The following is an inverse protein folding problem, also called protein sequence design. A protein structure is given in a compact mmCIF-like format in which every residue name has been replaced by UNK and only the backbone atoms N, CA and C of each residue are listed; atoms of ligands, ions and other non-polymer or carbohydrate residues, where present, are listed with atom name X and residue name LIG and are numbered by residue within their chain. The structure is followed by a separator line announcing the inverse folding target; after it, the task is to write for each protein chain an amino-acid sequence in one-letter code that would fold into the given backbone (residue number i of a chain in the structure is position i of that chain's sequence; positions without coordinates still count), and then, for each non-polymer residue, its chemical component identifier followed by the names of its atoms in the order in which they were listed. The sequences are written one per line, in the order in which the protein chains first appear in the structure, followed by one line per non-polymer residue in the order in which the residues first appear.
data_IF_735564610134
#
_entry.id   IF_735564610134
#
_cell.length_a   1.000
_cell.length_b   1.000
_cell.length_c   1.000
_cell.angle_alpha   90.00
_cell.angle_beta   90.00
_cell.angle_gamma   90.00
#
_symmetry.space_group_name_H-M   'P 1'
#
loop_
_entity.id
_entity.type
_entity.pdbx_description
1 polymer ?
#
# COMPACT_ATOMS: atom_id res chain seq x y z
N UNK A 1 40.44 17.14 51.65
CA UNK A 1 39.17 16.37 51.12
C UNK A 1 37.81 17.11 51.71
N UNK A 2 37.21 17.75 51.15
CA UNK A 2 35.82 18.57 51.97
C UNK A 2 35.07 17.90 51.87
N UNK A 3 34.52 17.53 53.15
CA UNK A 3 33.32 17.04 53.44
C UNK A 3 31.94 17.58 53.04
N UNK A 4 31.75 17.07 51.61
CA UNK A 4 30.42 17.16 50.79
C UNK A 4 29.72 16.79 51.46
N UNK A 5 29.63 16.15 52.24
CA UNK A 5 28.24 15.39 53.48
C UNK A 5 27.52 16.12 53.77
N UNK A 6 28.28 17.64 54.69
CA UNK A 6 27.22 18.19 55.56
C UNK A 6 26.93 19.55 54.89
N UNK A 7 26.88 19.75 53.39
CA UNK A 7 26.24 20.62 52.72
C UNK A 7 24.81 20.90 52.24
N UNK A 8 24.27 19.26 52.37
CA UNK A 8 22.78 19.36 52.37
C UNK A 8 22.33 19.67 53.59
N UNK A 9 22.48 19.03 54.41
CA UNK A 9 21.98 19.65 56.09
C UNK A 9 22.05 20.82 56.33
N UNK A 10 23.01 21.88 56.21
CA UNK A 10 23.19 23.45 56.19
C UNK A 10 22.11 23.79 55.40
N UNK A 11 22.23 23.75 53.93
CA UNK A 11 20.96 24.30 53.34
C UNK A 11 19.62 23.95 53.80
N UNK A 12 19.28 22.64 53.88
CA UNK A 12 17.81 21.94 54.40
C UNK A 12 17.39 22.69 56.00
N UNK A 13 18.59 23.12 56.81
CA UNK A 13 18.28 24.09 57.92
C UNK A 13 17.56 25.46 57.58
N UNK A 14 18.86 25.81 56.52
CA UNK A 14 18.10 27.32 55.71
C UNK A 14 17.25 27.26 55.20
N UNK A 15 16.85 26.86 54.69
CA UNK A 15 15.49 26.54 53.78
C UNK A 15 14.56 26.79 54.87
N UNK A 16 14.42 25.53 55.73
CA UNK A 16 13.18 25.58 57.09
C UNK A 16 13.01 26.92 57.82
N UNK A 17 14.74 27.61 57.99
CA UNK A 17 14.53 28.92 59.04
C UNK A 17 13.72 30.17 58.05
N UNK A 18 13.85 30.18 56.88
CA UNK A 18 13.41 31.03 55.38
C UNK A 18 12.11 30.30 55.04
N UNK A 19 11.02 29.70 55.47
CA UNK A 19 10.30 28.82 54.73
C UNK A 19 9.13 29.47 54.06
N UNK A 20 9.08 30.70 55.08
CA UNK A 20 7.68 31.82 54.34
C UNK A 20 8.18 31.98 52.83
N UNK A 21 9.16 33.20 52.54
CA UNK A 21 9.97 33.37 51.24
C UNK A 21 10.03 31.96 50.55
N UNK A 22 10.41 30.94 50.96
CA UNK A 22 11.03 29.60 49.97
C UNK A 22 9.56 29.16 49.51
N UNK A 23 8.48 29.18 50.44
CA UNK A 23 7.22 29.12 49.85
C UNK A 23 6.34 29.72 48.98
N UNK A 24 6.44 30.86 48.98
CA UNK A 24 5.97 32.35 47.74
C UNK A 24 6.85 31.64 46.25
N UNK A 25 8.11 31.38 46.60
CA UNK A 25 8.83 31.47 45.26
C UNK A 25 8.75 29.75 44.63
N UNK A 26 8.58 29.06 45.76
CA UNK A 26 8.01 27.51 44.99
C UNK A 26 6.73 27.39 44.66
N UNK A 27 5.52 28.15 45.18
CA UNK A 27 4.29 28.64 44.48
C UNK A 27 4.30 28.84 43.11
N UNK A 28 4.78 30.12 43.22
CA UNK A 28 5.20 30.79 41.88
C UNK A 28 6.20 29.87 40.79
N UNK A 29 6.70 28.88 41.25
CA UNK A 29 7.68 28.42 39.97
C UNK A 29 6.22 27.01 39.78
N UNK A 30 5.78 26.93 40.41
CA UNK A 30 4.97 25.69 40.63
C UNK A 30 3.67 26.08 39.37
N UNK A 31 3.47 27.33 39.54
CA UNK A 31 2.01 28.30 38.84
C UNK A 31 2.37 28.47 37.46
N UNK A 32 3.81 28.60 37.04
CA UNK A 32 5.20 28.84 36.12
C UNK A 32 4.83 27.39 35.33
N UNK A 33 5.29 26.75 36.06
CA UNK A 33 5.64 24.97 35.53
C UNK A 33 3.97 24.60 34.88
N UNK A 34 3.22 24.74 35.29
CA UNK A 34 1.77 24.39 35.53
C UNK A 34 1.41 25.11 34.06
N UNK A 35 1.28 26.49 33.83
CA UNK A 35 0.55 27.39 33.04
C UNK A 35 1.77 26.83 31.94
N UNK A 36 2.92 26.41 31.80
CA UNK A 36 3.61 26.31 30.60
C UNK A 36 3.68 24.83 29.94
N UNK A 37 3.26 23.78 30.99
CA UNK A 37 2.86 22.35 30.97
C UNK A 37 1.52 22.58 30.29
N UNK A 38 0.61 23.16 31.56
CA UNK A 38 -1.27 23.28 30.49
C UNK A 38 -0.92 23.91 28.75
N UNK A 39 -0.53 24.53 28.51
CA UNK A 39 0.18 25.28 27.00
C UNK A 39 0.75 24.14 25.88
N UNK A 40 1.32 23.69 26.24
CA UNK A 40 1.86 22.79 25.69
C UNK A 40 1.11 21.15 25.09
N UNK A 41 0.48 21.14 26.24
CA UNK A 41 -0.62 19.67 26.44
C UNK A 41 -1.61 20.05 25.57
N UNK A 42 -2.07 21.55 25.77
CA UNK A 42 -3.70 22.31 25.18
C UNK A 42 -3.34 22.20 23.26
N UNK A 43 -2.17 22.40 23.43
CA UNK A 43 -1.59 22.90 21.76
C UNK A 43 -1.41 21.09 21.30
N UNK A 44 -0.94 20.94 21.79
CA UNK A 44 -1.03 19.03 20.87
C UNK A 44 -2.43 18.66 20.90
N UNK A 45 -3.26 18.50 21.98
CA UNK A 45 -4.74 18.38 22.17
C UNK A 45 -5.01 18.85 20.81
N UNK A 46 -4.96 20.27 20.52
CA UNK A 46 -5.93 21.17 19.80
C UNK A 46 -5.74 20.58 18.54
N UNK A 47 -3.78 20.24 17.66
CA UNK A 47 -3.07 19.72 17.05
C UNK A 47 -3.81 18.31 16.13
N UNK A 48 -4.08 17.53 17.69
CA UNK A 48 -4.62 16.10 17.59
C UNK A 48 -5.90 16.24 16.87
N UNK A 49 -6.88 16.72 17.61
CA UNK A 49 -8.10 16.77 17.26
C UNK A 49 -8.68 17.63 15.57
N UNK A 50 -7.98 18.55 15.57
CA UNK A 50 -7.76 19.22 14.21
C UNK A 50 -7.15 18.04 12.72
N UNK A 51 -6.30 17.26 13.38
CA UNK A 51 -5.76 15.89 12.25
C UNK A 51 -6.99 15.55 12.05
N UNK A 52 -7.15 15.10 12.98
CA UNK A 52 -8.91 14.23 13.13
C UNK A 52 -9.37 14.46 12.50
N UNK A 53 -10.21 15.60 13.00
CA UNK A 53 -11.32 16.29 11.93
C UNK A 53 -10.65 16.74 10.37
N UNK A 54 -9.79 16.99 10.27
CA UNK A 54 -9.25 16.87 8.62
C UNK A 54 -9.60 15.59 8.36
N UNK A 55 -8.83 14.25 8.07
CA UNK A 55 -8.38 13.29 8.14
C UNK A 55 -10.55 12.90 8.03
N UNK A 56 -11.22 13.03 9.32
CA UNK A 56 -12.57 12.45 8.78
C UNK A 56 -13.53 12.85 8.08
N UNK A 57 -12.84 14.29 7.48
CA UNK A 57 -14.02 15.12 6.85
C UNK A 57 -13.89 14.75 5.40
N UNK A 58 -12.39 14.09 4.87
CA UNK A 58 -11.81 13.67 3.28
C UNK A 58 -12.58 12.47 3.46
N UNK A 59 -12.69 12.52 1.92
CA UNK A 59 -13.07 10.88 1.30
C UNK A 59 -11.32 10.46 1.70
N UNK A 60 -11.74 8.68 1.99
CA UNK A 60 -11.07 7.97 2.08
C UNK A 60 -9.74 7.38 0.68
N UNK A 61 -10.72 7.51 -0.84
CA UNK A 61 -9.62 7.60 -1.76
C UNK A 61 -8.71 8.92 -1.95
N UNK A 62 -9.09 9.70 -1.07
CA UNK A 62 -7.70 10.97 -1.23
C UNK A 62 -6.83 11.02 -0.40
N UNK A 63 -7.04 10.38 0.62
CA UNK A 63 -5.99 9.92 1.54
C UNK A 63 -4.95 8.63 1.57
N UNK A 64 -5.43 7.91 0.33
CA UNK A 64 -4.62 6.51 -0.70
C UNK A 64 -3.06 7.17 -0.84
N UNK A 65 -2.04 6.30 0.00
CA UNK A 65 -1.05 6.42 -0.67
C UNK A 65 -0.35 5.57 -1.40
N UNK A 66 -0.74 6.23 -2.78
CA UNK A 66 -0.48 5.20 -4.07
C UNK A 66 1.12 4.98 -4.38
N UNK A 67 1.71 4.12 -4.28
CA UNK A 67 3.21 4.08 -5.02
C UNK A 67 3.11 2.94 -6.32
N UNK A 68 4.04 3.73 -6.99
CA UNK A 68 4.09 3.79 -8.66
C UNK A 68 5.12 2.89 -8.67
N UNK A 69 5.27 1.82 -9.25
CA UNK A 69 6.69 1.10 -9.95
C UNK A 69 6.54 0.59 -11.45
N UNK A 70 7.45 1.18 -12.19
CA UNK A 70 7.39 1.02 -13.62
C UNK A 70 8.57 0.03 -13.90
N UNK A 71 8.34 -0.75 -14.97
CA UNK A 71 9.45 -1.51 -15.58
C UNK A 71 10.11 -2.51 -14.51
N UNK A 72 9.26 -2.94 -13.75
CA UNK A 72 10.04 -4.02 -12.85
C UNK A 72 9.98 -5.97 -13.76
N UNK A 73 10.90 -6.36 -13.50
CA UNK A 73 11.44 -7.46 -14.16
C UNK A 73 10.62 -8.55 -13.54
N UNK A 74 9.77 -9.72 -14.13
CA UNK A 74 8.74 -10.34 -13.64
C UNK A 74 10.01 -11.83 -13.38
N UNK A 75 10.29 -11.65 -11.72
CA UNK A 75 10.67 -12.38 -11.18
C UNK A 75 10.26 -12.78 -9.94
N UNK A 76 9.54 -13.65 -9.19
CA UNK A 76 9.34 -14.13 -8.20
C UNK A 76 9.99 -13.44 -6.93
N UNK A 77 11.15 -13.76 -6.92
CA UNK A 77 12.17 -13.44 -5.99
C UNK A 77 12.46 -11.85 -5.99
N UNK A 78 12.33 -11.07 -7.12
CA UNK A 78 12.70 -9.83 -7.29
C UNK A 78 11.45 -9.28 -6.46
N UNK A 79 10.51 -9.52 -7.04
CA UNK A 79 8.91 -9.20 -6.70
C UNK A 79 8.90 -8.89 -5.38
N UNK A 80 9.37 -10.35 -4.53
CA UNK A 80 9.31 -10.71 -3.48
C UNK A 80 9.86 -9.62 -2.24
N UNK A 81 11.37 -9.38 -2.94
CA UNK A 81 12.65 -8.58 -2.47
C UNK A 81 11.83 -6.89 -2.39
N UNK A 82 11.16 -6.35 -3.75
CA UNK A 82 11.08 -4.97 -3.95
C UNK A 82 9.56 -4.86 -2.92
N UNK A 83 8.87 -6.24 -2.85
CA UNK A 83 7.48 -5.91 -2.30
C UNK A 83 8.13 -5.70 -0.50
N UNK A 84 8.85 -6.48 0.22
CA UNK A 84 9.74 -5.99 1.06
C UNK A 84 10.08 -4.64 1.91
N UNK A 85 11.05 -4.52 0.64
CA UNK A 85 11.41 -3.39 0.55
C UNK A 85 10.40 -2.00 0.85
N UNK A 86 9.48 -2.21 -0.12
CA UNK A 86 8.58 -1.08 -0.26
C UNK A 86 7.69 -1.57 1.30
N UNK A 87 6.85 -1.87 1.94
CA UNK A 87 6.26 -2.54 2.85
C UNK A 87 7.15 -2.11 4.32
N UNK A 88 8.45 -2.43 4.17
CA UNK A 88 9.29 -1.72 5.37
C UNK A 88 9.51 -0.49 5.23
N UNK A 89 9.70 0.50 4.46
CA UNK A 89 9.89 1.82 4.48
C UNK A 89 8.38 2.49 4.66
N UNK A 90 7.52 1.86 4.11
CA UNK A 90 5.81 2.66 4.25
C UNK A 90 5.93 2.46 5.14
N UNK A 91 6.08 1.35 6.24
CA UNK A 91 5.38 0.96 7.94
C UNK A 91 6.40 2.52 8.73
N UNK A 92 7.79 2.08 8.49
CA UNK A 92 8.82 2.82 8.95
C UNK A 92 8.45 4.82 8.53
N UNK A 93 8.15 5.06 7.83
CA UNK A 93 7.50 6.42 7.10
C UNK A 93 6.23 6.47 8.17
N UNK A 94 5.07 5.76 8.05
CA UNK A 94 3.77 5.17 9.30
C UNK A 94 3.99 5.36 10.27
N UNK A 95 4.85 5.03 10.89
CA UNK A 95 4.97 4.45 12.02
C UNK A 95 3.80 2.90 12.41
N UNK A 96 3.41 2.53 11.28
CA UNK A 96 2.26 0.98 11.25
C UNK A 96 1.21 1.82 10.74
N UNK A 97 0.87 3.07 11.20
CA UNK A 97 -0.55 3.90 11.02
C UNK A 97 -1.37 3.35 9.89
N UNK A 98 -0.59 2.59 8.72
CA UNK A 98 -1.44 2.29 7.66
C UNK A 98 -0.83 0.77 7.66
N UNK A 99 -2.48 0.61 7.11
CA UNK A 99 -2.44 -0.72 6.54
C UNK A 99 -1.87 -1.58 5.43
N UNK A 100 -1.45 -2.23 5.09
CA UNK A 100 -1.34 -2.89 3.49
C UNK A 100 -2.09 -3.01 3.06
N UNK A 101 -1.89 -1.69 2.03
CA UNK A 101 -3.53 -1.54 0.95
C UNK A 101 -3.52 -2.24 -0.01
N UNK A 102 -4.17 -2.75 -0.99
CA UNK A 102 -4.08 -3.70 -2.39
C UNK A 102 -2.67 -3.30 -2.97
N UNK A 103 -2.71 -4.67 -3.46
CA UNK A 103 -1.45 -4.56 -4.83
C UNK A 103 -2.42 -4.64 -6.02
N UNK A 104 -1.71 -4.23 -7.09
CA UNK A 104 -2.41 -3.86 -8.34
C UNK A 104 -1.07 -4.07 -9.08
N UNK A 105 -1.21 -4.61 -10.53
CA UNK A 105 -0.23 -5.34 -11.40
C UNK A 105 -0.57 -5.06 -12.90
N UNK A 106 -0.29 -4.88 -13.16
CA UNK A 106 -0.33 -4.70 -15.26
C UNK A 106 1.03 -4.76 -15.87
N UNK A 107 0.79 -6.40 -17.01
CA UNK A 107 1.85 -6.32 -17.81
C UNK A 107 2.21 -5.48 -18.67
N UNK A 108 3.34 -5.58 -19.32
CA UNK A 108 3.25 -5.03 -20.47
C UNK A 108 2.18 -5.25 -21.92
N UNK A 109 2.16 -4.79 -23.23
CA UNK A 109 1.62 -5.09 -23.81
C UNK A 109 1.85 -6.90 -24.59
N UNK A 110 0.80 -7.17 -24.60
CA UNK A 110 0.36 -8.50 -25.55
C UNK A 110 -0.20 -8.18 -26.79
N UNK A 111 -0.12 -9.27 -27.77
CA UNK A 111 -1.06 -9.42 -28.98
C UNK A 111 -1.36 -10.80 -28.60
N UNK A 112 -2.75 -10.71 -28.38
CA UNK A 112 -3.85 -11.76 -28.85
C UNK A 112 -4.04 -12.68 -30.47
N UNK A 113 -3.59 -14.09 -30.13
CA UNK A 113 -4.32 -14.50 -31.54
C UNK A 113 -4.89 -15.60 -30.79
N UNK A 114 -5.37 -16.13 -31.95
CA UNK A 114 -5.95 -18.25 -31.94
C UNK A 114 -4.78 -18.87 -31.74
N UNK A 115 -5.12 -19.71 -30.78
CA UNK A 115 -3.87 -21.21 -30.38
C UNK A 115 -3.62 -21.32 -31.81
N UNK A 116 -2.08 -21.25 -31.78
CA UNK A 116 -1.05 -21.48 -32.83
C UNK A 116 -0.76 -20.09 -33.71
N UNK A 117 -1.72 -19.26 -33.75
CA UNK A 117 -1.75 -18.14 -34.69
C UNK A 117 -0.54 -17.19 -34.36
N UNK A 118 -0.07 -16.33 -35.21
CA UNK A 118 0.59 -15.37 -35.65
C UNK A 118 0.25 -14.12 -36.10
N UNK A 119 0.59 -12.97 -34.69
CA UNK A 119 0.54 -11.62 -35.16
C UNK A 119 0.43 -10.78 -35.77
N UNK A 120 0.03 -10.12 -37.01
CA UNK A 120 0.36 -9.75 -37.77
C UNK A 120 1.10 -8.20 -37.42
N UNK A 121 1.71 -7.81 -37.60
CA UNK A 121 3.16 -7.14 -36.95
C UNK A 121 2.73 -5.78 -37.85
N UNK A 122 2.21 -5.76 -39.09
CA UNK A 122 2.01 -4.62 -39.92
C UNK A 122 0.98 -4.15 -39.71
N UNK A 123 -0.51 -4.72 -39.11
CA UNK A 123 -1.52 -4.16 -38.72
C UNK A 123 -1.19 -3.21 -37.30
N UNK A 124 -1.74 -1.67 -37.49
CA UNK A 124 -1.54 -1.15 -36.79
C UNK A 124 -2.86 -0.88 -35.92
N UNK A 125 -4.00 -1.43 -36.30
CA UNK A 125 -5.35 -1.61 -35.50
C UNK A 125 -5.56 -3.07 -34.89
N UNK A 126 -4.24 -4.36 -34.98
CA UNK A 126 -4.60 -5.60 -34.27
C UNK A 126 -5.09 -5.25 -32.72
N UNK A 127 -5.43 -6.47 -32.65
CA UNK A 127 -6.44 -6.68 -31.32
C UNK A 127 -4.76 -5.96 -29.81
N UNK A 128 -5.02 -5.51 -28.47
CA UNK A 128 -3.65 -5.70 -27.73
C UNK A 128 -4.68 -6.45 -26.32
N UNK A 129 -4.12 -7.01 -26.07
CA UNK A 129 -4.25 -7.29 -24.09
C UNK A 129 -3.27 -7.34 -22.82
N UNK A 130 -3.82 -6.81 -22.22
CA UNK A 130 -2.80 -6.75 -21.01
C UNK A 130 -3.56 -7.69 -19.58
N UNK A 131 -2.20 -8.20 -19.28
CA UNK A 131 -2.37 -9.22 -17.89
C UNK A 131 -2.19 -8.03 -16.66
N UNK A 132 -3.64 -8.50 -15.63
CA UNK A 132 -3.78 -7.22 -15.08
C UNK A 132 -3.96 -8.53 -13.36
N UNK A 133 -3.11 -8.29 -12.12
CA UNK A 133 -3.42 -8.91 -11.14
C UNK A 133 -3.95 -7.46 -10.06
N UNK A 134 -4.90 -8.00 -8.86
CA UNK A 134 -5.05 -7.82 -8.06
C UNK A 134 -4.76 -8.24 -6.67
N UNK A 135 -4.74 -8.15 -5.46
CA UNK A 135 -5.03 -8.42 -3.92
C UNK A 135 -6.31 -8.41 -3.70
N UNK A 136 -7.35 -9.31 -3.82
CA UNK A 136 -8.48 -9.26 -3.00
C UNK A 136 -9.20 -9.42 -4.36
N UNK A 137 -9.09 -9.99 -5.23
CA UNK A 137 -9.66 -9.97 -6.62
C UNK A 137 -11.38 -9.68 -6.11
N UNK A 138 -11.68 -11.44 -5.65
CA UNK A 138 -12.69 -11.84 -5.35
C UNK A 138 -13.37 -10.53 -4.16
N UNK A 139 -13.08 -9.25 -3.85
CA UNK A 139 -13.72 -8.08 -3.29
C UNK A 139 -14.07 -7.22 -4.26
N UNK A 140 -13.11 -7.07 -5.24
CA UNK A 140 -13.60 -6.00 -6.17
C UNK A 140 -14.05 -6.39 -7.57
N UNK A 141 -14.34 -7.51 -7.96
CA UNK A 141 -15.16 -8.20 -9.13
C UNK A 141 -15.90 -9.19 -9.11
N UNK A 142 -16.82 -8.82 -9.19
CA UNK A 142 -18.22 -9.78 -9.34
C UNK A 142 -18.23 -10.57 -10.50
N UNK A 143 -17.67 -11.85 -10.60
CA UNK A 143 -18.07 -12.97 -11.83
C UNK A 143 -19.85 -13.03 -12.34
N UNK A 144 -19.67 -13.09 -13.10
CA UNK A 144 -21.00 -13.03 -13.64
C UNK A 144 -21.08 -14.27 -14.29
N UNK A 145 -19.96 -14.91 -15.04
CA UNK A 145 -20.40 -16.32 -15.83
C UNK A 145 -18.87 -17.44 -15.24
N UNK A 146 -19.17 -18.42 -15.02
CA UNK A 146 -17.87 -19.16 -14.71
C UNK A 146 -17.01 -19.02 -13.27
N UNK A 147 -15.76 -18.83 -13.40
CA UNK A 147 -15.31 -19.63 -11.68
C UNK A 147 -14.05 -18.03 -11.74
N UNK A 148 -13.45 -18.13 -10.57
CA UNK A 148 -12.27 -17.14 -10.34
C UNK A 148 -11.25 -17.71 -11.16
N UNK A 149 -9.74 -17.49 -11.51
CA UNK A 149 -8.77 -18.09 -11.58
C UNK A 149 -7.88 -18.29 -10.43
N UNK A 150 -7.61 -19.91 -10.60
CA UNK A 150 -6.69 -20.47 -9.01
C UNK A 150 -5.45 -19.49 -9.36
N UNK A 151 -5.01 -19.38 -7.95
CA UNK A 151 -3.66 -19.19 -7.92
C UNK A 151 -2.55 -19.97 -7.54
N UNK A 152 -1.83 -19.71 -8.30
CA UNK A 152 -0.54 -20.57 -8.99
C UNK A 152 0.42 -19.75 -8.52
N UNK A 153 0.99 -20.85 -7.66
CA UNK A 153 2.32 -20.24 -6.90
C UNK A 153 3.74 -20.43 -7.61
N UNK A 154 3.32 -21.60 -8.74
CA UNK A 154 4.51 -21.77 -10.12
C UNK A 154 4.03 -21.46 -11.45
N UNK A 155 5.14 -21.60 -12.33
CA UNK A 155 4.36 -20.97 -13.81
C UNK A 155 3.50 -22.59 -14.07
N UNK A 156 2.12 -22.49 -14.09
CA UNK A 156 1.43 -23.69 -15.13
C UNK A 156 2.04 -24.49 -15.96
N UNK A 157 2.48 -25.14 -15.66
CA UNK A 157 2.13 -26.51 -16.84
C UNK A 157 1.27 -26.42 -18.18
N UNK A 158 0.49 -25.42 -18.08
CA UNK A 158 -0.66 -25.44 -18.92
C UNK A 158 -0.92 -24.03 -19.12
N UNK A 159 -2.43 -23.76 -19.63
CA UNK A 159 -2.76 -22.21 -20.31
C UNK A 159 -3.23 -21.54 -18.89
N UNK A 160 -2.40 -20.23 -18.82
CA UNK A 160 -3.09 -19.66 -17.68
C UNK A 160 -4.59 -19.51 -17.33
N UNK A 161 -5.58 -19.55 -16.25
CA UNK A 161 -6.30 -19.33 -16.52
C UNK A 161 -6.56 -17.65 -16.40
N UNK A 162 -7.33 -17.16 -16.73
CA UNK A 162 -7.70 -15.79 -16.75
C UNK A 162 -9.54 -15.57 -16.58
N UNK A 163 -9.51 -14.20 -16.15
CA UNK A 163 -10.95 -13.54 -15.78
C UNK A 163 -10.97 -12.32 -16.94
N UNK A 164 -12.15 -12.46 -17.99
CA UNK A 164 -12.56 -11.15 -18.40
C UNK A 164 -13.36 -10.22 -18.38
N UNK A 165 -13.31 -9.13 -18.44
CA UNK A 165 -14.29 -8.35 -18.01
C UNK A 165 -15.50 -8.20 -18.91
N UNK A 166 -16.58 -8.52 -18.50
CA UNK A 166 -17.95 -8.54 -19.37
C UNK A 166 -18.62 -8.47 -20.85
N UNK A 167 -18.49 -6.80 -20.07
CA UNK A 167 -18.72 -5.62 -21.16
C UNK A 167 -16.73 -6.00 -22.43
N UNK A 168 -16.38 -6.27 -21.93
CA UNK A 168 -15.46 -6.77 -23.50
C UNK A 168 -15.67 -8.02 -23.83
N UNK A 169 -15.96 -8.83 -23.26
CA UNK A 169 -16.08 -9.97 -23.80
C UNK A 169 -17.40 -10.38 -24.87
N UNK A 170 -18.37 -9.48 -24.51
CA UNK A 170 -19.24 -8.84 -24.59
C UNK A 170 -19.15 -8.24 -26.55
N UNK A 171 -18.26 -7.22 -26.22
CA UNK A 171 -18.01 -6.63 -27.28
C UNK A 171 -17.00 -7.13 -27.94
N UNK A 172 -16.07 -8.22 -27.83
CA UNK A 172 -15.27 -8.98 -28.95
C UNK A 172 -15.75 -10.56 -29.05
N UNK A 173 -16.86 -10.90 -28.87
CA UNK A 173 -17.45 -12.11 -28.53
C UNK A 173 -16.59 -13.10 -27.88
N UNK A 174 -15.85 -12.93 -26.77
CA UNK A 174 -15.20 -14.03 -26.49
C UNK A 174 -16.12 -14.43 -25.64
N UNK A 175 -16.09 -16.00 -25.30
CA UNK A 175 -16.91 -16.51 -24.28
C UNK A 175 -15.73 -17.47 -23.30
N UNK A 176 -16.66 -18.35 -22.24
CA UNK A 176 -15.82 -19.68 -21.42
C UNK A 176 -15.40 -20.57 -22.49
N UNK A 177 -13.77 -20.93 -21.94
CA UNK A 177 -13.33 -21.89 -22.30
C UNK A 177 -12.46 -21.42 -23.28
N UNK A 178 -12.37 -20.15 -24.09
CA UNK A 178 -11.58 -20.24 -25.58
C UNK A 178 -10.21 -19.67 -24.85
N UNK A 179 -9.18 -20.63 -26.03
CA UNK A 179 -7.92 -20.05 -25.46
C UNK A 179 -7.22 -18.78 -26.46
N UNK A 180 -6.74 -18.70 -26.01
CA UNK A 180 -5.74 -17.64 -26.57
C UNK A 180 -4.23 -17.89 -26.53
N UNK A 181 -3.22 -17.07 -27.34
CA UNK A 181 -1.71 -17.38 -27.34
C UNK A 181 -1.60 -15.80 -27.56
N UNK A 182 -1.09 -15.13 -26.44
CA UNK A 182 -0.38 -13.95 -25.83
C UNK A 182 1.30 -13.99 -25.83
N UNK A 183 1.42 -13.14 -27.40
CA UNK A 183 2.86 -12.73 -28.18
C UNK A 183 3.19 -11.59 -27.25
N UNK A 184 4.50 -11.27 -26.38
CA UNK A 184 4.82 -10.36 -26.19
C UNK A 184 5.18 -9.01 -27.10
N UNK A 185 4.96 -7.89 -27.15
CA UNK A 185 5.33 -6.81 -27.70
C UNK A 185 7.18 -6.73 -27.51
N UNK A 186 7.47 -6.99 -26.80
CA UNK A 186 8.81 -6.40 -26.77
C UNK A 186 9.57 -7.19 -27.05
N UNK A 187 9.48 -8.84 -26.91
CA UNK A 187 10.43 -9.49 -27.18
C UNK A 187 9.32 -11.06 -28.30
N UNK A 188 9.38 -10.67 -29.81
CA UNK A 188 8.53 -11.56 -30.57
C UNK A 188 8.76 -12.87 -30.90
N UNK A 189 10.23 -12.85 -30.51
CA UNK A 189 10.78 -14.30 -30.70
C UNK A 189 10.57 -15.27 -29.73
N UNK A 190 9.71 -14.58 -28.00
CA UNK A 190 9.21 -15.81 -27.27
C UNK A 190 8.55 -16.16 -27.67
N UNK A 191 8.50 -17.50 -26.88
CA UNK A 191 7.34 -18.44 -27.24
C UNK A 191 6.33 -17.83 -26.56
N UNK A 192 5.15 -17.90 -27.27
CA UNK A 192 3.53 -17.14 -26.85
C UNK A 192 2.85 -17.67 -25.22
N UNK A 193 2.15 -17.39 -24.51
CA UNK A 193 1.93 -17.56 -23.31
C UNK A 193 0.15 -18.31 -23.80
N UNK A 194 -0.02 -19.07 -23.24
CA UNK A 194 -1.15 -19.79 -23.67
C UNK A 194 -2.01 -19.58 -22.37
N UNK A 195 -3.41 -18.53 -22.71
CA UNK A 195 -4.60 -18.57 -21.64
C UNK A 195 -5.62 -19.16 -21.78
N UNK A 196 -6.41 -19.03 -20.94
CA UNK A 196 -8.23 -19.93 -21.17
C UNK A 196 -8.67 -18.66 -20.26
N UNK A 197 -9.68 -18.58 -20.65
CA UNK A 197 -11.06 -18.02 -20.05
C UNK A 197 -11.81 -18.82 -19.16
N UNK A 198 -11.66 -18.33 -18.17
CA UNK A 198 -12.47 -19.70 -16.81
C UNK A 198 -13.57 -18.41 -16.36
N UNK A 199 -13.48 -17.32 -16.53
CA UNK A 199 -14.77 -16.22 -15.82
C UNK A 199 -14.55 -15.22 -16.81
N UNK A 200 -16.28 -14.61 -16.88
CA UNK A 200 -16.58 -13.44 -17.12
C UNK A 200 -17.06 -12.11 -15.74
N UNK A 201 -16.62 -11.20 -15.33
CA UNK A 201 -16.45 -10.77 -14.24
C UNK A 201 -17.18 -9.03 -14.73
N UNK A 202 -17.70 -8.35 -13.73
CA UNK A 202 -18.00 -6.84 -13.39
C UNK A 202 -17.31 -6.26 -12.50
N UNK A 203 -16.72 -5.04 -13.08
CA UNK A 203 -16.10 -4.27 -11.66
C UNK A 203 -16.74 -3.61 -10.67
#
# INVERSE_FOLDING_TARGET
MIRLRSLPRLAVRRMRRNWKLLSSVATGTLVAAAILSATAIYSDAIRDLGLKHAIEQRDIRELDLRILQSNSPVNPAAYEANRERQSSTIRSLTQGALQPAARQGMSATFYPTPPGGTPNLTDQNRARANILFRTGLDQHIEVTEGVYPTEVLTAPDGPLEVLVGAATADQLGIGLGDEFDLHPFWAPDLAPMRVRVVGLGRE
#
